data_IF_291945165748
#
_entry.id   IF_291945165748
#
_cell.length_a   1.000
_cell.length_b   1.000
_cell.length_c   1.000
_cell.angle_alpha   90.00
_cell.angle_beta   90.00
_cell.angle_gamma   90.00
#
_symmetry.space_group_name_H-M   'P 1'
#
loop_
_entity.id
_entity.type
_entity.pdbx_description
1 polymer ?
#
# COMPACT_ATOMS: atom_id res chain seq x y z
N UNK A 1 -27.19 1.29 -13.62
CA UNK A 1 -26.38 -0.11 -13.22
C UNK A 1 -25.59 -0.17 -11.63
N UNK A 2 -26.11 -1.39 -11.46
CA UNK A 2 -26.07 -1.73 -9.74
C UNK A 2 -23.91 -1.99 -10.10
N UNK A 3 -23.38 -1.32 -9.06
CA UNK A 3 -22.18 -1.71 -8.82
C UNK A 3 -21.89 -3.04 -8.48
N UNK A 4 -20.94 -4.05 -8.54
CA UNK A 4 -20.70 -5.25 -7.98
C UNK A 4 -20.28 -4.84 -6.75
N UNK A 5 -20.62 -6.12 -6.10
CA UNK A 5 -20.20 -6.40 -4.17
C UNK A 5 -18.85 -5.89 -4.48
N UNK A 6 -18.23 -6.68 -4.96
CA UNK A 6 -16.83 -6.88 -5.73
C UNK A 6 -15.97 -5.48 -5.36
N UNK A 7 -16.53 -4.37 -6.16
CA UNK A 7 -16.11 -3.41 -6.41
C UNK A 7 -16.39 -2.54 -4.86
N UNK A 8 -17.66 -2.54 -4.91
CA UNK A 8 -17.84 -2.33 -3.30
C UNK A 8 -16.79 -2.44 -2.11
N UNK A 9 -16.50 -3.56 -1.93
CA UNK A 9 -15.15 -4.62 -1.02
C UNK A 9 -14.00 -3.90 -1.55
N UNK A 10 -13.88 -3.78 -3.11
CA UNK A 10 -12.49 -3.63 -2.74
C UNK A 10 -12.23 -1.75 -2.68
N UNK A 11 -13.69 -0.89 -2.95
CA UNK A 11 -13.14 0.36 -2.18
C UNK A 11 -13.31 0.67 -1.11
N UNK A 12 -14.08 -0.16 -0.51
CA UNK A 12 -13.64 -0.31 1.19
C UNK A 12 -12.03 -0.71 1.44
N UNK A 13 -12.05 -1.49 0.99
CA UNK A 13 -10.43 -2.17 1.40
C UNK A 13 -9.47 -1.04 1.02
N UNK A 14 -9.63 -0.89 -0.15
CA UNK A 14 -8.54 0.23 -0.48
C UNK A 14 -8.51 1.85 0.52
N UNK A 15 -9.85 1.95 0.84
CA UNK A 15 -9.76 3.16 2.01
C UNK A 15 -8.50 2.65 3.52
N UNK A 16 -9.48 1.50 3.80
CA UNK A 16 -8.87 0.89 4.90
C UNK A 16 -7.78 0.70 4.60
N UNK A 17 -6.96 0.00 3.94
CA UNK A 17 -5.41 0.03 3.48
C UNK A 17 -4.45 1.53 3.93
N UNK A 18 -5.48 2.60 3.39
CA UNK A 18 -4.51 4.35 3.81
C UNK A 18 -4.89 4.20 4.94
N UNK A 19 -6.02 4.13 5.77
CA UNK A 19 -6.20 4.29 7.31
C UNK A 19 -5.56 3.71 7.99
N UNK A 20 -5.35 2.06 8.01
CA UNK A 20 -4.72 1.27 8.81
C UNK A 20 -2.99 1.31 8.63
N UNK A 21 -2.60 1.66 7.48
CA UNK A 21 -1.06 1.57 7.32
C UNK A 21 -0.53 2.82 7.96
N UNK A 22 -1.62 4.42 7.71
CA UNK A 22 -0.91 5.52 7.57
C UNK A 22 -0.83 5.37 9.59
N UNK A 23 -1.62 4.34 10.15
CA UNK A 23 -1.52 4.66 11.92
C UNK A 23 -0.30 3.99 12.14
N UNK A 24 -0.50 2.33 11.09
CA UNK A 24 1.37 1.67 11.47
C UNK A 24 2.57 2.21 11.11
N UNK A 25 2.02 3.21 10.35
CA UNK A 25 3.48 3.61 9.68
C UNK A 25 4.11 4.98 9.57
N UNK A 26 3.74 5.63 10.98
CA UNK A 26 3.39 7.22 11.38
C UNK A 26 4.19 7.77 11.11
N UNK A 27 5.55 7.66 10.02
CA UNK A 27 6.38 9.00 9.54
C UNK A 27 6.85 8.45 8.17
N UNK A 28 7.01 9.17 7.13
CA UNK A 28 7.20 9.28 6.04
C UNK A 28 8.87 8.08 5.79
N UNK A 29 9.05 7.49 4.94
CA UNK A 29 10.84 6.88 4.94
C UNK A 29 11.95 7.82 4.44
N UNK A 30 11.59 8.89 3.22
CA UNK A 30 11.98 9.82 2.74
C UNK A 30 12.48 11.10 3.77
N UNK A 31 11.39 11.87 4.39
CA UNK A 31 11.89 12.79 5.22
C UNK A 31 11.77 12.71 6.75
N UNK A 32 11.09 11.65 7.47
CA UNK A 32 10.58 11.46 8.97
C UNK A 32 9.50 12.40 9.12
N UNK A 33 8.96 13.30 8.41
CA UNK A 33 7.78 13.88 8.30
C UNK A 33 6.44 12.73 8.60
N UNK A 34 5.50 13.50 9.05
CA UNK A 34 4.39 12.61 9.34
C UNK A 34 3.59 12.26 7.94
N UNK A 35 2.86 10.89 7.93
CA UNK A 35 2.73 10.01 7.03
C UNK A 35 1.70 10.97 6.76
N UNK A 36 1.10 11.05 5.64
CA UNK A 36 -0.36 11.71 4.46
C UNK A 36 -0.46 10.94 3.80
N UNK A 37 0.23 10.02 3.18
CA UNK A 37 -0.58 8.58 1.87
C UNK A 37 0.50 7.77 2.45
N UNK A 38 -0.42 6.03 1.64
CA UNK A 38 0.39 4.95 1.69
C UNK A 38 0.49 4.65 0.33
N UNK A 39 1.61 4.86 -0.58
CA UNK A 39 2.39 4.69 -2.18
C UNK A 39 2.47 3.38 -1.89
N UNK A 40 1.61 2.60 -3.12
CA UNK A 40 2.02 1.26 -3.31
C UNK A 40 3.21 1.08 -4.33
N UNK A 41 4.25 0.53 -3.69
CA UNK A 41 5.48 0.82 -4.32
C UNK A 41 5.63 -0.24 -5.71
N UNK A 42 5.07 -1.10 -5.43
CA UNK A 42 4.46 -1.83 -6.50
C UNK A 42 2.79 -1.49 -6.92
N UNK A 43 2.88 -0.62 -7.94
CA UNK A 43 1.33 -0.04 -8.44
C UNK A 43 0.28 -1.44 -8.00
N UNK A 44 -0.73 -0.92 -7.87
CA UNK A 44 -2.15 -1.68 -7.28
C UNK A 44 -2.34 -2.08 -8.57
N UNK A 45 -2.83 -1.56 -10.21
CA UNK A 45 -3.19 -2.05 -11.43
C UNK A 45 -1.64 -3.22 -11.48
N UNK A 46 -0.74 -3.05 -11.23
CA UNK A 46 0.10 -4.23 -11.69
C UNK A 46 0.05 -5.49 -11.00
N UNK A 47 -0.47 -5.81 -9.87
CA UNK A 47 -0.44 -7.02 -8.71
C UNK A 47 -1.51 -6.58 -7.60
N UNK A 48 -2.62 -7.77 -7.96
CA UNK A 48 -3.45 -8.23 -6.96
C UNK A 48 -3.05 -8.60 -5.93
N UNK A 49 -2.07 -9.30 -5.14
CA UNK A 49 -1.18 -10.09 -5.01
C UNK A 49 -0.15 -9.31 -3.60
N UNK A 50 -0.14 -7.86 -4.06
CA UNK A 50 0.60 -6.84 -3.12
C UNK A 50 -0.44 -5.90 -2.85
N UNK A 51 -1.42 -5.82 -3.52
CA UNK A 51 -2.38 -4.42 -3.08
C UNK A 51 -2.59 -4.10 -1.85
N UNK A 52 -2.96 -5.06 -0.84
CA UNK A 52 -3.22 -4.82 0.59
C UNK A 52 -1.72 -5.44 1.41
N UNK A 53 -0.79 -5.81 0.95
CA UNK A 53 0.22 -6.10 1.33
C UNK A 53 0.94 -4.89 2.64
N UNK A 54 1.44 -5.06 3.54
CA UNK A 54 1.46 -3.63 3.92
C UNK A 54 3.01 -3.67 4.07
N UNK A 55 4.27 -4.32 3.37
CA UNK A 55 5.16 -4.07 2.70
C UNK A 55 5.03 -3.80 1.83
N UNK A 56 4.07 -3.60 1.10
CA UNK A 56 4.20 -3.07 -0.42
C UNK A 56 3.78 -1.65 -0.47
N UNK A 57 2.84 -1.22 1.33
CA UNK A 57 3.38 -0.12 1.48
C UNK A 57 3.83 1.20 2.01
N UNK A 58 4.46 1.95 1.29
CA UNK A 58 5.52 3.11 2.01
C UNK A 58 4.77 4.09 2.26
N UNK A 59 5.17 4.68 3.51
CA UNK A 59 4.77 5.86 4.03
C UNK A 59 5.50 7.19 3.29
N UNK A 60 4.88 8.24 3.12
CA UNK A 60 5.03 9.21 2.42
C UNK A 60 4.27 10.78 2.41
N UNK A 61 4.63 11.73 2.35
CA UNK A 61 3.90 12.87 2.97
C UNK A 61 3.18 13.20 1.01
N UNK A 62 2.41 14.31 0.57
CA UNK A 62 1.79 14.51 -0.08
C UNK A 62 2.33 14.63 -1.08
N UNK A 63 3.39 15.78 -0.95
CA UNK A 63 4.32 16.25 -1.74
C UNK A 63 5.71 14.97 -2.35
N UNK A 64 5.93 14.16 -1.73
CA UNK A 64 6.85 13.00 -2.60
C UNK A 64 6.36 12.07 -3.12
N UNK A 65 4.82 11.78 -2.59
CA UNK A 65 4.35 10.97 -3.50
C UNK A 65 3.64 11.89 -4.87
N UNK A 66 3.93 13.05 -4.78
CA UNK A 66 3.49 13.98 -6.02
C UNK A 66 4.88 14.19 -7.01
N UNK A 67 5.82 14.22 -6.23
CA UNK A 67 6.77 14.54 -7.11
C UNK A 67 7.60 13.26 -7.66
N UNK A 68 6.91 12.22 -6.91
CA UNK A 68 7.33 10.65 -7.85
C UNK A 68 6.41 10.69 -8.85
N UNK A 69 5.38 10.56 -8.35
CA UNK A 69 4.30 10.31 -9.69
C UNK A 69 4.09 11.35 -11.03
N UNK A 70 4.02 12.70 -10.74
CA UNK A 70 4.18 13.57 -11.51
C UNK A 70 5.11 14.30 -11.93
N UNK A 71 6.56 14.05 -11.31
CA UNK A 71 7.86 14.85 -11.69
C UNK A 71 8.34 13.82 -12.30
N UNK A 72 8.35 12.66 -11.87
CA UNK A 72 9.65 11.04 -11.86
C UNK A 72 10.84 11.58 -11.38
N UNK A 73 10.50 12.14 -10.07
CA UNK A 73 12.31 12.35 -9.18
C UNK A 73 12.40 11.11 -9.09
N UNK A 74 13.50 10.24 -9.24
CA UNK A 74 14.16 8.83 -9.53
C UNK A 74 14.71 9.51 -7.83
N UNK A 75 15.27 10.58 -6.66
CA UNK A 75 15.64 10.16 -5.61
C UNK A 75 14.99 9.47 -4.62
N UNK A 76 13.20 10.09 -5.02
CA UNK A 76 11.97 9.34 -4.27
C UNK A 76 12.28 7.64 -4.34
N UNK A 77 12.04 6.58 -5.14
CA UNK A 77 12.09 5.49 -5.32
C UNK A 77 13.67 4.79 -4.66
N UNK A 78 14.91 5.11 -5.15
CA UNK A 78 16.35 5.45 -4.67
C UNK A 78 16.20 4.82 -2.93
N UNK A 79 15.20 6.45 -2.60
CA UNK A 79 15.68 6.29 -1.16
C UNK A 79 14.84 5.34 -0.53
N UNK A 80 13.59 4.91 -0.95
CA UNK A 80 13.00 3.87 -0.29
C UNK A 80 13.46 2.55 -0.17
N UNK A 81 13.95 1.89 -1.29
CA UNK A 81 14.78 0.94 -1.45
C UNK A 81 15.93 1.00 -0.53
N UNK A 82 16.81 2.21 -0.27
CA UNK A 82 17.46 2.72 0.63
C UNK A 82 17.40 2.19 2.02
N UNK A 83 16.56 2.32 1.98
CA UNK A 83 15.67 2.33 3.87
C UNK A 83 15.33 1.07 3.95
N UNK A 84 14.60 1.04 3.19
CA UNK A 84 13.52 -0.59 3.23
C UNK A 84 14.32 -1.66 3.05
N UNK A 85 15.59 -1.52 1.89
CA UNK A 85 16.69 -2.45 1.86
C UNK A 85 15.97 -3.39 0.28
N UNK A 86 17.26 -3.81 -0.16
CA UNK A 86 17.40 -4.86 -1.35
C UNK A 86 16.90 -5.96 -0.90
N UNK A 87 16.41 -6.73 0.13
CA UNK A 87 15.63 -8.04 0.16
C UNK A 87 14.31 -7.72 0.51
N UNK A 88 13.97 -6.28 0.53
CA UNK A 88 12.52 -6.15 0.77
C UNK A 88 11.78 -6.45 -0.73
N UNK A 89 13.12 -5.23 -1.09
CA UNK A 89 13.03 -5.22 -2.72
C UNK A 89 12.61 -6.37 -3.49
N UNK A 90 13.86 -7.09 -3.06
CA UNK A 90 13.75 -8.48 -4.10
C UNK A 90 12.47 -9.41 -3.85
N UNK A 91 11.67 -9.38 -2.41
CA UNK A 91 11.18 -10.19 -1.90
C UNK A 91 9.33 -9.38 -2.54
N UNK A 92 9.06 -8.33 -2.90
CA UNK A 92 8.34 -7.62 -3.67
C UNK A 92 8.21 -8.39 -5.26
N UNK A 93 9.91 -8.02 -5.63
CA UNK A 93 10.00 -8.34 -6.94
C UNK A 93 9.16 -10.00 -7.38
N UNK A 94 9.32 -10.75 -6.48
CA UNK A 94 9.23 -11.98 -7.01
C UNK A 94 7.49 -12.15 -6.44
N UNK A 95 6.91 -11.78 -5.44
CA UNK A 95 5.77 -11.85 -4.66
C UNK A 95 4.73 -11.06 -5.64
N UNK A 96 5.14 -10.37 -6.25
CA UNK A 96 4.01 -9.45 -7.69
C UNK A 96 3.74 -10.16 -8.88
N UNK A 97 4.65 -11.70 -8.85
CA UNK A 97 4.05 -11.84 -10.04
C UNK A 97 3.17 -13.09 -9.47
N UNK A 98 3.02 -13.45 -8.44
CA UNK A 98 2.00 -14.49 -7.51
C UNK A 98 0.27 -14.25 -8.13
N UNK A 99 -0.59 -14.83 -8.55
CA UNK A 99 -1.61 -14.82 -9.16
C UNK A 99 -2.44 -14.59 -7.44
N UNK A 100 -3.30 -13.48 -7.76
CA UNK A 100 -4.49 -13.45 -6.83
C UNK A 100 -5.47 -13.23 -7.41
N UNK A 101 -6.41 -13.54 -6.90
CA UNK A 101 -7.91 -12.89 -7.52
C UNK A 101 -8.95 -12.01 -6.53
N UNK A 102 -8.79 -10.49 -6.68
CA UNK A 102 -9.44 -10.22 -5.62
C UNK A 102 -11.07 -10.41 -5.52
N UNK A 103 -11.69 -11.73 -5.02
CA UNK A 103 -13.13 -11.99 -5.05
C UNK A 103 -13.25 -11.55 -3.67
N UNK A 104 -15.20 -11.57 -3.85
CA UNK A 104 -15.66 -11.18 -2.13
C UNK A 104 -14.96 -11.96 -1.02
N UNK A 105 -14.79 -13.08 -1.11
CA UNK A 105 -14.30 -13.73 -0.03
C UNK A 105 -13.00 -13.32 0.57
N UNK A 106 -11.97 -13.01 -0.46
CA UNK A 106 -10.66 -12.23 -0.34
C UNK A 106 -10.83 -11.20 0.43
N UNK A 107 -11.13 -10.33 -0.66
CA UNK A 107 -11.71 -8.93 -0.03
C UNK A 107 -12.25 -8.92 1.25
N UNK A 108 -12.92 -9.53 1.66
CA UNK A 108 -13.84 -9.83 3.00
C UNK A 108 -12.75 -9.88 4.40
N UNK A 109 -11.61 -11.15 3.87
CA UNK A 109 -10.57 -11.33 5.18
C UNK A 109 -9.63 -10.11 4.82
N UNK A 110 -9.37 -9.79 4.09
CA UNK A 110 -8.49 -8.55 3.72
C UNK A 110 -9.25 -7.16 4.83
N UNK A 111 -10.61 -6.89 4.51
CA UNK A 111 -11.35 -5.87 5.56
C UNK A 111 -11.02 -6.44 6.44
N UNK A 112 -11.62 -7.71 7.50
CA UNK A 112 -11.35 -8.25 8.83
C UNK A 112 -9.85 -7.83 9.50
N UNK A 113 -8.95 -7.76 8.55
CA UNK A 113 -7.37 -8.01 9.24
C UNK A 113 -7.23 -6.56 9.01
N UNK A 114 -7.58 -5.17 8.44
CA UNK A 114 -7.26 -4.53 8.79
C UNK A 114 -7.98 -3.75 9.04
N UNK A 115 -9.02 -3.93 9.67
CA UNK A 115 -10.06 -3.67 11.15
C UNK A 115 -9.50 -3.75 12.23
N UNK A 116 -8.99 -5.10 11.99
CA UNK A 116 -8.11 -5.55 13.68
C UNK A 116 -7.04 -4.37 13.81
N UNK A 117 -6.39 -4.28 12.82
CA UNK A 117 -5.18 -3.75 12.67
C UNK A 117 -5.39 -2.41 13.20
N UNK A 118 -6.56 -1.75 13.16
CA UNK A 118 -6.87 -0.28 13.25
C UNK A 118 -7.09 -0.29 14.71
N UNK A 119 -7.48 -1.42 15.36
CA UNK A 119 -8.25 -1.26 16.59
C UNK A 119 -6.77 -1.52 17.40
N UNK A 120 -5.72 -2.64 17.02
CA UNK A 120 -4.49 -3.07 17.91
C UNK A 120 -3.66 -1.79 18.06
N UNK A 121 -3.79 -0.18 17.18
CA UNK A 121 -2.63 0.42 16.99
C UNK A 121 -3.28 1.81 17.25
N UNK A 122 -4.73 1.38 17.91
CA UNK A 122 -5.04 2.98 18.76
C UNK A 122 -4.32 3.07 20.50
#
# INVERSE_FOLDING_TARGET
MKRSKEKKLRDQADKLFQVALIKMKPVSVVSGEPTEVIHHFVPKAQSNNLRYDEKNGVPLTHAEHFAHHTKGDPDIVTTIVKVNGVKWYNDLQIRRRIICKLNVGYLEEVIKKLNENCLHND
#
